data_IF_720885159099
#
_entry.id   IF_720885159099
#
_cell.length_a   1.000
_cell.length_b   1.000
_cell.length_c   1.000
_cell.angle_alpha   90.00
_cell.angle_beta   90.00
_cell.angle_gamma   90.00
#
_symmetry.space_group_name_H-M   'P 1'
#
loop_
_entity.id
_entity.type
_entity.pdbx_description
1 polymer ?
#
# COMPACT_ATOMS: atom_id res chain seq x y z
N UNK A 1 -35.01 6.72 -12.67
CA UNK A 1 -34.04 6.32 -12.06
C UNK A 1 -33.32 7.26 -10.90
N UNK A 2 -33.45 6.58 -9.80
CA UNK A 2 -33.24 7.46 -8.49
C UNK A 2 -31.65 7.96 -8.68
N UNK A 3 -31.05 8.97 -8.09
CA UNK A 3 -30.13 9.28 -8.39
C UNK A 3 -29.38 9.23 -7.34
N UNK A 4 -27.69 8.83 -6.95
CA UNK A 4 -27.28 7.82 -5.59
C UNK A 4 -26.84 9.06 -5.38
N UNK A 5 -27.48 9.32 -4.15
CA UNK A 5 -27.18 10.71 -3.38
C UNK A 5 -26.30 10.21 -1.97
N UNK A 6 -25.27 11.47 -1.61
CA UNK A 6 -24.89 11.04 -0.35
C UNK A 6 -25.01 12.23 0.26
N UNK A 7 -25.06 12.53 1.79
CA UNK A 7 -24.99 13.50 2.47
C UNK A 7 -23.46 13.62 3.55
N UNK A 8 -23.41 14.57 3.41
CA UNK A 8 -22.10 15.06 4.32
C UNK A 8 -22.71 16.10 5.50
N UNK A 9 -22.68 16.03 6.68
CA UNK A 9 -23.42 16.81 7.80
C UNK A 9 -21.75 17.42 8.68
N UNK A 10 -21.30 18.36 8.50
CA UNK A 10 -20.30 18.83 9.63
C UNK A 10 -20.62 19.75 9.92
N UNK A 11 -20.65 19.42 11.42
CA UNK A 11 -21.11 20.23 12.85
C UNK A 11 -19.76 20.93 13.39
N UNK A 12 -19.21 22.13 13.43
CA UNK A 12 -18.31 22.44 14.01
C UNK A 12 -18.23 23.76 14.21
N UNK A 13 -17.41 24.67 15.16
CA UNK A 13 -17.47 25.97 15.31
C UNK A 13 -16.33 26.81 14.34
N UNK A 14 -15.44 25.74 13.71
CA UNK A 14 -14.37 26.10 13.23
C UNK A 14 -14.08 24.97 12.57
N UNK A 15 -13.64 25.38 10.65
CA UNK A 15 -13.59 24.14 10.02
C UNK A 15 -12.17 24.82 9.08
N UNK A 16 -10.85 23.93 8.70
CA UNK A 16 -10.05 24.75 7.93
C UNK A 16 -10.14 24.23 6.73
N UNK A 17 -10.32 25.15 5.65
CA UNK A 17 -10.75 25.05 4.12
C UNK A 17 -9.63 24.07 3.35
N UNK A 18 -8.84 23.67 3.56
CA UNK A 18 -8.00 22.82 2.63
C UNK A 18 -8.18 21.38 3.79
N UNK A 19 -8.83 21.64 4.79
CA UNK A 19 -8.90 19.99 5.52
C UNK A 19 -10.61 19.56 5.06
N UNK A 20 -11.56 20.47 4.53
CA UNK A 20 -12.73 20.14 4.25
C UNK A 20 -12.28 19.60 2.85
N UNK A 21 -11.57 20.71 1.77
CA UNK A 21 -11.24 19.67 0.30
C UNK A 21 -10.90 18.41 0.34
N UNK A 22 -9.39 18.64 1.20
CA UNK A 22 -8.76 17.18 1.26
C UNK A 22 -10.25 16.22 1.55
N UNK A 23 -11.01 16.16 2.37
CA UNK A 23 -11.62 15.23 2.95
C UNK A 23 -12.67 15.21 1.76
N UNK A 24 -13.38 15.85 1.21
CA UNK A 24 -14.22 16.07 -0.16
C UNK A 24 -13.20 14.98 -0.91
N UNK A 25 -11.92 15.78 -1.61
CA UNK A 25 -11.46 14.87 -2.36
C UNK A 25 -10.83 13.66 -1.81
N UNK A 26 -10.80 13.23 -0.99
CA UNK A 26 -10.60 11.65 -0.63
C UNK A 26 -12.21 10.78 -0.61
N UNK A 27 -13.19 11.34 -0.56
CA UNK A 27 -14.56 11.16 -0.49
C UNK A 27 -14.53 10.48 -2.13
N UNK A 28 -14.31 11.54 -2.96
CA UNK A 28 -14.13 11.30 -4.38
C UNK A 28 -13.47 10.35 -4.74
N UNK A 29 -11.90 10.20 -4.71
CA UNK A 29 -11.40 9.43 -4.44
C UNK A 29 -11.56 7.85 -4.29
N UNK A 30 -12.31 7.67 -3.07
CA UNK A 30 -12.40 6.69 -2.17
C UNK A 30 -13.73 6.00 -3.71
N UNK A 31 -14.40 6.76 -3.76
CA UNK A 31 -16.29 6.46 -4.52
C UNK A 31 -15.42 5.52 -6.08
N UNK A 32 -14.59 6.58 -6.76
CA UNK A 32 -13.96 6.48 -8.07
C UNK A 32 -13.39 4.98 -8.29
N UNK A 33 -12.35 4.75 -6.91
CA UNK A 33 -11.74 3.61 -6.90
C UNK A 33 -12.47 2.34 -6.75
N UNK A 34 -14.26 2.10 -6.16
CA UNK A 34 -15.10 1.17 -5.72
C UNK A 34 -15.68 1.31 -7.26
N UNK A 35 -15.96 1.60 -8.08
CA UNK A 35 -16.56 2.30 -8.85
C UNK A 35 -15.70 1.29 -10.33
N UNK A 36 -16.66 0.92 -11.35
CA UNK A 36 -16.30 -0.31 -12.61
C UNK A 36 -16.60 0.36 -13.78
N UNK A 37 -16.84 1.48 -13.44
CA UNK A 37 -17.27 2.76 -14.79
C UNK A 37 -16.62 3.98 -14.19
N UNK A 38 -16.29 4.64 -15.43
CA UNK A 38 -15.98 6.35 -15.19
C UNK A 38 -17.37 6.93 -14.54
N UNK A 39 -17.39 7.21 -13.61
CA UNK A 39 -18.07 8.53 -12.93
C UNK A 39 -17.89 9.59 -12.19
N UNK A 40 -18.41 10.56 -12.31
CA UNK A 40 -18.15 11.91 -12.03
C UNK A 40 -18.99 12.14 -10.69
N UNK A 41 -18.62 13.25 -9.58
CA UNK A 41 -19.18 13.25 -8.21
C UNK A 41 -18.94 14.91 -8.35
N UNK A 42 -20.14 15.47 -7.85
CA UNK A 42 -20.70 16.85 -8.01
C UNK A 42 -21.34 17.54 -6.26
N UNK A 43 -21.15 18.54 -6.42
CA UNK A 43 -21.56 19.28 -5.08
C UNK A 43 -23.04 19.49 -5.95
N UNK A 44 -24.17 19.29 -5.05
CA UNK A 44 -25.29 19.62 -5.15
C UNK A 44 -26.14 20.96 -4.80
N UNK A 45 -25.50 20.58 -3.28
CA UNK A 45 -25.97 21.86 -2.40
C UNK A 45 -25.12 22.45 -1.08
N UNK A 46 -25.15 23.57 -0.62
CA UNK A 46 -23.95 23.44 0.36
C UNK A 46 -25.35 24.55 1.29
N UNK A 47 -25.41 24.07 2.89
CA UNK A 47 -26.36 24.30 3.25
C UNK A 47 -25.69 25.13 4.76
N UNK A 48 -26.50 26.65 4.93
CA UNK A 48 -25.62 27.88 6.39
C UNK A 48 -26.28 27.02 7.93
N UNK A 49 -25.61 27.13 8.64
CA UNK A 49 -25.66 26.80 9.96
C UNK A 49 -25.13 25.28 10.37
N UNK A 50 -24.52 24.68 9.55
CA UNK A 50 -23.72 23.42 9.65
C UNK A 50 -22.91 23.32 7.92
N UNK A 51 -22.43 22.49 7.50
CA UNK A 51 -21.63 22.93 6.28
C UNK A 51 -22.32 21.28 6.24
N UNK A 52 -23.46 21.60 4.96
CA UNK A 52 -24.37 20.21 4.96
C UNK A 52 -24.08 20.08 3.32
N UNK A 53 -23.36 19.03 2.97
CA UNK A 53 -23.09 19.02 1.62
C UNK A 53 -23.47 17.33 1.60
N UNK A 54 -24.70 17.97 0.04
CA UNK A 54 -25.26 17.10 -0.58
C UNK A 54 -24.57 16.47 -1.93
N UNK A 55 -23.75 15.27 -2.23
CA UNK A 55 -23.34 14.63 -3.67
C UNK A 55 -24.07 13.95 -3.96
N UNK A 56 -23.81 13.60 -5.43
CA UNK A 56 -25.16 12.60 -6.22
C UNK A 56 -23.83 11.97 -7.20
N UNK A 57 -24.04 10.38 -7.37
CA UNK A 57 -23.12 9.55 -8.36
C UNK A 57 -24.14 9.68 -9.62
N UNK A 58 -23.43 10.14 -10.26
CA UNK A 58 -24.03 10.32 -11.88
C UNK A 58 -23.55 9.02 -12.99
N UNK A 59 -24.28 8.23 -13.32
CA UNK A 59 -23.99 7.00 -14.03
C UNK A 59 -24.15 7.59 -15.76
N UNK A 60 -22.88 7.82 -16.63
CA UNK A 60 -23.09 8.24 -17.85
C UNK A 60 -23.65 7.26 -18.82
N UNK A 61 -24.64 7.43 -19.93
CA UNK A 61 -25.30 6.83 -20.37
C UNK A 61 -24.16 5.64 -21.77
N UNK A 62 -24.21 4.51 -21.38
CA UNK A 62 -23.27 3.51 -22.97
C UNK A 62 -22.83 2.76 -22.14
N UNK A 63 -22.37 2.33 -20.45
CA UNK A 63 -22.01 1.66 -19.55
C UNK A 63 -22.99 0.53 -18.77
N UNK A 64 -23.61 0.19 -19.51
CA UNK A 64 -24.92 -0.67 -19.04
C UNK A 64 -25.11 -2.14 -19.19
N UNK A 65 -23.98 -3.26 -19.56
CA UNK A 65 -24.12 -4.47 -19.43
C UNK A 65 -23.85 -5.18 -17.71
N UNK A 66 -23.21 -3.85 -16.95
CA UNK A 66 -22.53 -4.21 -15.66
C UNK A 66 -23.63 -3.48 -14.35
N UNK A 67 -24.06 -3.31 -14.68
CA UNK A 67 -25.40 -2.48 -13.83
C UNK A 67 -26.15 -3.69 -12.70
N UNK A 68 -25.87 -4.72 -12.42
CA UNK A 68 -25.56 -5.88 -11.25
C UNK A 68 -25.33 -4.47 -10.02
N UNK A 69 -25.61 -3.75 -10.10
CA UNK A 69 -25.58 -2.74 -8.40
C UNK A 69 -24.94 -3.27 -6.85
N UNK A 70 -23.41 -3.10 -7.47
CA UNK A 70 -22.49 -2.81 -6.15
C UNK A 70 -22.80 -1.11 -6.11
N UNK A 71 -23.75 -0.62 -5.46
CA UNK A 71 -23.49 0.75 -4.90
C UNK A 71 -21.91 1.24 -4.48
N UNK A 72 -21.20 1.96 -5.47
CA UNK A 72 -20.09 2.11 -4.62
C UNK A 72 -20.01 2.79 -3.68
N UNK A 73 -21.60 3.37 -3.79
CA UNK A 73 -20.91 4.70 -2.42
C UNK A 73 -21.25 3.79 -1.26
N UNK A 74 -22.26 2.99 -1.12
CA UNK A 74 -22.43 1.85 -0.09
C UNK A 74 -21.20 0.96 0.73
N UNK A 75 -20.48 0.29 -0.88
CA UNK A 75 -19.25 0.32 -0.63
C UNK A 75 -18.23 0.54 0.15
N UNK A 76 -18.27 1.59 -0.09
CA UNK A 76 -17.09 2.95 -0.03
C UNK A 76 -17.35 2.82 1.90
N UNK A 77 -18.85 3.38 2.20
CA UNK A 77 -19.19 3.50 3.48
C UNK A 77 -18.79 2.02 4.08
N UNK A 78 -19.50 1.32 3.96
CA UNK A 78 -19.33 -0.03 4.47
C UNK A 78 -17.68 -0.47 4.99
N UNK A 79 -16.81 -0.13 3.96
CA UNK A 79 -15.40 -0.26 4.20
C UNK A 79 -14.70 0.52 4.78
N UNK A 80 -15.28 2.15 4.80
CA UNK A 80 -14.49 2.66 5.88
C UNK A 80 -15.35 2.24 7.87
N UNK A 81 -16.20 1.70 7.35
CA UNK A 81 -16.78 1.79 8.83
C UNK A 81 -16.34 0.68 9.94
N UNK A 82 -15.38 -0.25 8.57
CA UNK A 82 -14.68 -1.79 8.69
C UNK A 82 -14.01 -0.91 9.09
N UNK A 83 -13.04 -0.65 8.94
CA UNK A 83 -11.35 0.15 8.93
C UNK A 83 -11.25 0.99 10.77
N UNK A 84 -12.91 1.84 10.87
CA UNK A 84 -13.16 2.62 11.61
C UNK A 84 -13.30 1.70 13.02
N UNK A 85 -14.21 0.90 13.03
CA UNK A 85 -13.95 -0.23 13.82
C UNK A 85 -12.77 -1.23 14.28
N UNK A 86 -12.17 -1.23 13.50
CA UNK A 86 -10.69 -1.71 13.37
C UNK A 86 -9.77 -0.81 14.11
N UNK A 87 -9.67 0.05 13.87
CA UNK A 87 -8.82 1.13 14.30
C UNK A 87 -9.13 1.92 15.92
N UNK A 88 -10.29 1.70 16.00
CA UNK A 88 -10.81 2.28 17.33
C UNK A 88 -11.04 0.63 18.21
N UNK A 89 -11.13 -0.72 18.40
CA UNK A 89 -10.77 -1.38 18.68
C UNK A 89 -9.75 -1.63 19.58
N UNK A 90 -9.99 -2.04 21.02
CA UNK A 90 -8.36 -2.39 22.15
C UNK A 90 -7.58 -3.18 21.88
N UNK A 91 -8.40 -4.37 20.89
CA UNK A 91 -8.16 -5.78 20.58
C UNK A 91 -7.27 -6.05 18.96
N UNK A 92 -6.34 -5.30 19.13
CA UNK A 92 -5.14 -5.07 17.51
C UNK A 92 -5.18 -6.50 17.07
N UNK A 93 -4.50 -7.53 18.04
CA UNK A 93 -4.45 -9.02 17.16
C UNK A 93 -6.03 -9.32 16.20
N UNK A 94 -6.91 -9.45 16.62
CA UNK A 94 -8.47 -10.03 16.10
C UNK A 94 -8.70 -9.55 14.42
N UNK A 95 -8.36 -8.63 14.26
CA UNK A 95 -8.49 -7.76 12.97
C UNK A 95 -7.37 -8.00 11.69
N UNK A 96 -6.04 -8.31 12.23
CA UNK A 96 -5.35 -8.72 11.59
C UNK A 96 -5.26 -9.82 10.57
N UNK A 97 -6.28 -10.78 10.60
CA UNK A 97 -6.46 -11.98 9.75
C UNK A 97 -6.96 -11.53 8.74
N UNK A 98 -7.20 -10.58 8.18
CA UNK A 98 -7.71 -10.31 6.10
C UNK A 98 -6.52 -10.31 5.91
N UNK A 99 -5.78 -11.05 4.87
CA UNK A 99 -4.52 -11.13 4.36
C UNK A 99 -4.50 -10.03 3.04
N UNK A 100 -5.42 -9.15 3.01
CA UNK A 100 -5.39 -8.03 2.48
C UNK A 100 -6.19 -6.73 2.86
N UNK A 101 -5.30 -6.12 3.48
CA UNK A 101 -5.49 -4.93 4.61
C UNK A 101 -5.89 -3.62 3.24
N UNK A 102 -6.72 -2.94 3.37
CA UNK A 102 -6.51 -1.63 2.12
C UNK A 102 -5.83 -0.76 2.91
N UNK A 103 -4.86 -0.43 2.41
CA UNK A 103 -4.16 0.86 3.36
C UNK A 103 -4.43 2.02 3.17
N UNK A 104 -5.51 2.24 1.62
CA UNK A 104 -5.60 3.37 0.59
C UNK A 104 -7.18 3.72 1.57
N UNK A 105 -7.84 2.96 1.68
CA UNK A 105 -8.92 2.79 2.83
C UNK A 105 -8.67 3.48 4.14
N UNK A 106 -7.34 2.99 4.84
CA UNK A 106 -6.88 3.96 5.76
C UNK A 106 -6.56 5.21 5.75
N UNK A 107 -6.02 5.60 4.85
CA UNK A 107 -5.59 6.95 4.74
C UNK A 107 -6.57 7.44 4.32
N UNK A 108 -7.73 7.01 3.42
CA UNK A 108 -9.30 7.81 3.26
C UNK A 108 -9.67 8.19 4.34
N UNK A 109 -9.90 7.11 5.49
CA UNK A 109 -10.27 7.21 6.80
C UNK A 109 -9.83 8.30 7.39
N UNK A 110 -8.05 8.40 7.53
CA UNK A 110 -7.04 9.18 8.35
C UNK A 110 -7.61 10.81 7.86
N UNK A 111 -7.60 10.64 6.42
CA UNK A 111 -8.19 12.47 5.59
C UNK A 111 -9.55 12.60 6.17
N UNK A 112 -10.50 11.95 6.12
CA UNK A 112 -11.62 12.11 7.00
C UNK A 112 -11.55 12.68 8.60
N UNK A 113 -11.19 11.90 9.47
CA UNK A 113 -11.24 12.09 10.74
C UNK A 113 -10.39 13.33 10.75
N UNK A 114 -8.90 14.15 9.92
CA UNK A 114 -8.35 14.64 10.05
C UNK A 114 -9.26 16.62 10.10
N UNK A 115 -10.64 16.16 9.04
CA UNK A 115 -11.35 17.26 9.29
C UNK A 115 -11.92 17.71 10.71
N UNK A 116 -11.84 16.93 11.54
CA UNK A 116 -12.45 17.27 12.85
C UNK A 116 -11.40 16.95 14.17
N UNK A 117 -10.33 16.60 13.91
CA UNK A 117 -9.52 16.08 15.01
C UNK A 117 -9.25 17.11 16.43
N UNK A 118 -8.91 18.27 15.51
CA UNK A 118 -7.96 19.15 16.07
C UNK A 118 -9.94 20.39 16.72
N UNK A 119 -11.01 19.98 16.45
CA UNK A 119 -11.99 20.94 17.13
C UNK A 119 -13.08 20.00 18.01
N UNK A 120 -12.78 20.30 19.24
CA UNK A 120 -13.92 19.84 20.57
C UNK A 120 -15.02 20.16 19.86
N UNK A 121 -15.19 18.94 20.10
CA UNK A 121 -17.38 18.90 19.93
C UNK A 121 -17.74 19.05 18.34
N UNK A 122 -16.39 18.55 17.72
CA UNK A 122 -16.96 18.74 16.48
C UNK A 122 -17.70 17.17 15.88
N UNK A 123 -18.38 16.68 14.99
CA UNK A 123 -18.82 15.71 14.34
C UNK A 123 -18.88 15.89 12.55
N UNK A 124 -18.87 14.67 11.93
CA UNK A 124 -18.87 13.97 10.65
C UNK A 124 -20.21 13.21 10.64
N UNK A 125 -21.28 13.37 9.97
CA UNK A 125 -21.94 12.24 9.71
C UNK A 125 -22.28 12.60 8.33
N UNK A 126 -22.11 10.87 7.08
CA UNK A 126 -22.02 10.58 5.76
C UNK A 126 -23.28 9.78 6.56
N UNK A 127 -24.57 10.62 5.56
CA UNK A 127 -25.50 9.04 5.52
C UNK A 127 -25.99 9.08 3.91
N UNK A 128 -26.36 7.87 3.62
CA UNK A 128 -27.00 7.41 2.20
C UNK A 128 -28.09 7.38 1.98
N UNK A 129 -28.72 7.09 1.25
CA UNK A 129 -30.43 6.63 0.78
C UNK A 129 -30.69 5.57 1.27
N UNK A 130 -29.81 4.61 1.43
CA UNK A 130 -30.19 3.12 1.81
C UNK A 130 -30.31 2.64 3.31
N UNK A 131 -29.89 3.77 4.45
CA UNK A 131 -29.99 3.94 5.44
C UNK A 131 -28.54 3.53 6.41
N UNK A 132 -27.42 3.47 5.18
CA UNK A 132 -25.86 3.37 5.52
C UNK A 132 -25.55 4.79 5.92
N UNK A 133 -24.90 4.65 7.29
CA UNK A 133 -24.43 6.10 7.68
C UNK A 133 -23.36 5.19 8.03
N UNK A 134 -22.47 6.73 8.10
CA UNK A 134 -21.08 6.53 8.65
C UNK A 134 -20.67 7.79 9.78
N UNK A 135 -20.70 7.87 11.13
CA UNK A 135 -20.16 9.29 11.94
C UNK A 135 -19.09 9.02 12.33
N UNK A 136 -18.31 10.01 13.34
CA UNK A 136 -17.13 10.12 13.87
C UNK A 136 -17.19 11.74 14.73
N UNK A 137 -17.24 11.60 15.85
CA UNK A 137 -16.63 12.65 16.25
C UNK A 137 -15.12 12.93 16.94
N UNK A 138 -14.77 13.96 17.49
CA UNK A 138 -13.35 14.65 17.53
C UNK A 138 -12.59 13.89 18.27
N UNK A 139 -12.82 12.86 18.99
CA UNK A 139 -12.09 12.04 20.08
C UNK A 139 -12.30 10.45 19.28
N UNK A 140 -13.16 10.19 18.88
CA UNK A 140 -13.16 9.04 17.45
C UNK A 140 -11.54 9.64 16.47
N UNK A 141 -11.83 10.58 15.92
CA UNK A 141 -11.37 10.82 15.14
C UNK A 141 -9.53 11.38 15.24
N UNK A 142 -9.40 12.21 16.69
CA UNK A 142 -7.87 11.62 17.32
C UNK A 142 -6.86 10.38 17.33
N UNK A 143 -8.36 9.62 17.86
CA UNK A 143 -8.21 8.11 18.20
C UNK A 143 -7.45 6.99 16.52
N UNK A 144 -8.37 7.38 15.91
CA UNK A 144 -8.54 7.07 14.18
C UNK A 144 -6.84 7.59 13.71
N UNK A 145 -6.55 8.72 14.16
CA UNK A 145 -5.07 9.19 13.18
C UNK A 145 -4.10 8.86 14.14
N UNK A 146 -4.35 8.76 15.27
CA UNK A 146 -2.90 8.04 16.21
C UNK A 146 -2.53 6.53 15.71
N UNK A 147 -4.15 5.84 15.31
CA UNK A 147 -3.67 4.37 15.28
C UNK A 147 -3.78 4.30 13.82
N UNK A 148 -4.34 5.30 13.01
CA UNK A 148 -3.67 5.12 11.58
C UNK A 148 -1.97 5.18 11.20
N UNK A 149 -1.72 6.48 12.13
CA UNK A 149 0.08 6.80 11.72
C UNK A 149 0.46 5.17 12.35
N UNK A 150 0.01 4.87 13.04
CA UNK A 150 0.89 3.16 13.98
C UNK A 150 0.65 2.85 12.91
N UNK A 151 -0.59 2.24 11.92
CA UNK A 151 -0.56 1.07 11.23
C UNK A 151 0.38 1.29 9.83
N UNK A 152 0.20 2.83 9.28
CA UNK A 152 0.89 3.36 8.11
C UNK A 152 2.24 2.91 8.62
N UNK A 153 2.59 3.75 9.93
CA UNK A 153 4.09 3.70 9.91
C UNK A 153 4.40 1.77 10.52
N UNK A 154 4.17 1.04 10.71
CA UNK A 154 4.34 -0.27 11.28
C UNK A 154 4.43 -0.89 9.78
N UNK A 155 3.19 -0.12 8.95
CA UNK A 155 3.23 -0.67 7.55
C UNK A 155 4.57 0.16 6.76
N UNK A 156 5.10 0.95 6.83
CA UNK A 156 6.29 1.59 6.51
C UNK A 156 7.63 0.66 6.87
N UNK A 157 7.22 -0.08 7.90
CA UNK A 157 8.22 -0.41 8.09
C UNK A 157 8.65 -2.38 7.61
N UNK A 158 8.03 -2.74 6.80
CA UNK A 158 7.43 -3.65 5.83
C UNK A 158 7.73 -3.59 4.17
N UNK A 159 7.61 -2.34 3.36
CA UNK A 159 7.55 -2.08 2.25
C UNK A 159 8.41 -1.02 2.11
N UNK A 160 9.48 -0.47 2.81
CA UNK A 160 10.59 0.05 2.52
C UNK A 160 11.97 -0.49 3.35
N UNK A 161 11.93 -1.74 3.57
CA UNK A 161 13.56 -2.42 3.58
C UNK A 161 14.19 -3.03 2.62
N UNK A 162 15.29 -1.76 2.17
CA UNK A 162 16.52 -2.12 1.55
C UNK A 162 16.61 -3.59 2.87
N UNK A 163 16.73 -4.60 3.01
CA UNK A 163 17.14 -5.61 3.95
C UNK A 163 17.96 -6.18 2.91
N UNK A 164 19.36 -6.15 3.94
CA UNK A 164 20.53 -7.48 3.77
C UNK A 164 20.13 -8.40 4.35
N UNK A 165 20.17 -9.67 4.03
CA UNK A 165 20.54 -11.28 4.19
C UNK A 165 21.93 -11.72 4.42
N UNK A 166 22.60 -12.35 5.08
CA UNK A 166 23.93 -13.33 4.51
C UNK A 166 22.93 -14.52 4.48
N UNK A 167 23.35 -15.37 3.62
CA UNK A 167 23.27 -16.74 2.89
C UNK A 167 24.84 -17.33 3.48
N UNK A 168 24.57 -18.07 4.07
CA UNK A 168 25.99 -18.81 4.49
C UNK A 168 25.81 -20.24 3.43
N UNK A 169 26.90 -20.75 2.48
CA UNK A 169 26.90 -21.93 1.71
C UNK A 169 26.22 -21.74 0.70
N UNK A 170 25.87 -20.43 0.27
CA UNK A 170 24.71 -20.61 -1.07
C UNK A 170 25.59 -20.82 -2.35
N UNK A 171 24.81 -21.78 -3.00
CA UNK A 171 25.22 -22.56 -4.24
C UNK A 171 24.78 -21.63 -5.03
N UNK A 172 25.85 -21.08 -6.29
CA UNK A 172 25.39 -19.82 -7.24
C UNK A 172 26.29 -20.64 -8.71
N UNK A 173 25.35 -20.09 -9.46
CA UNK A 173 26.20 -20.44 -10.56
C UNK A 173 26.19 -18.80 -11.76
N UNK A 174 27.54 -18.25 -11.87
CA UNK A 174 27.27 -17.53 -12.96
C UNK A 174 26.64 -17.72 -14.34
N UNK A 175 25.73 -16.40 -14.55
CA UNK A 175 25.19 -16.75 -15.73
C UNK A 175 25.83 -15.67 -16.77
N UNK A 176 26.00 -14.48 -16.19
CA UNK A 176 26.90 -13.54 -16.85
C UNK A 176 28.35 -13.05 -16.03
N UNK A 177 29.17 -12.97 -16.73
CA UNK A 177 30.75 -12.19 -16.29
C UNK A 177 31.62 -11.56 -16.76
N UNK A 178 31.48 -10.54 -16.50
CA UNK A 178 32.12 -8.98 -17.17
C UNK A 178 33.68 -8.86 -17.16
N UNK A 179 34.65 -8.96 -17.66
CA UNK A 179 35.96 -8.93 -17.45
C UNK A 179 36.71 -8.07 -18.57
N UNK A 180 35.77 -6.74 -19.06
CA UNK A 180 36.16 -6.31 -20.53
C UNK A 180 34.87 -4.81 -20.54
N UNK A 181 34.00 -4.97 -20.02
CA UNK A 181 32.86 -3.94 -20.68
C UNK A 181 32.07 -3.11 -19.17
N UNK A 182 31.64 -1.85 -19.29
CA UNK A 182 30.61 -1.70 -18.43
C UNK A 182 29.23 -2.34 -17.79
N UNK A 183 28.79 -3.95 -18.24
CA UNK A 183 27.85 -4.71 -17.77
C UNK A 183 28.29 -5.36 -16.58
N UNK A 184 26.97 -5.27 -15.67
CA UNK A 184 26.93 -6.03 -14.42
C UNK A 184 27.05 -7.46 -14.60
N UNK A 185 28.30 -8.13 -13.61
CA UNK A 185 28.10 -9.78 -13.22
C UNK A 185 26.76 -10.31 -12.69
N UNK A 186 26.12 -11.59 -13.11
CA UNK A 186 24.90 -11.84 -12.63
C UNK A 186 25.29 -13.67 -12.78
N UNK A 187 24.54 -13.79 -11.47
CA UNK A 187 24.70 -15.19 -11.18
C UNK A 187 23.01 -15.86 -10.70
N UNK A 188 22.26 -16.94 -10.54
CA UNK A 188 21.56 -17.54 -10.08
C UNK A 188 22.02 -18.09 -8.75
N UNK A 189 21.27 -17.90 -7.40
CA UNK A 189 21.05 -18.95 -6.36
C UNK A 189 19.63 -19.35 -6.55
N UNK A 190 19.36 -20.66 -6.49
CA UNK A 190 18.09 -21.31 -6.65
C UNK A 190 17.43 -21.23 -5.61
N UNK A 191 18.01 -21.11 -4.22
CA UNK A 191 17.41 -21.05 -2.84
C UNK A 191 16.71 -19.79 -2.98
N UNK A 192 17.60 -18.69 -3.51
CA UNK A 192 16.88 -17.22 -3.32
C UNK A 192 15.98 -17.08 -4.45
N UNK A 193 16.08 -17.08 -5.63
CA UNK A 193 15.31 -16.45 -7.02
C UNK A 193 16.20 -17.47 -7.67
N UNK A 194 14.90 -17.70 -9.33
CA UNK A 194 14.87 -18.55 -10.17
C UNK A 194 15.82 -17.50 -11.05
N UNK A 195 15.42 -16.51 -10.76
CA UNK A 195 16.45 -15.20 -11.87
C UNK A 195 17.19 -15.17 -11.43
N UNK A 196 18.11 -14.74 -12.82
CA UNK A 196 19.62 -13.61 -12.59
C UNK A 196 19.58 -12.11 -11.71
N UNK A 197 20.30 -12.83 -10.82
CA UNK A 197 20.25 -11.45 -10.00
C UNK A 197 21.88 -10.60 -10.23
N UNK A 198 22.10 -9.34 -10.24
CA UNK A 198 23.26 -8.57 -10.21
C UNK A 198 24.14 -9.31 -9.07
N UNK A 199 25.26 -9.07 -9.76
CA UNK A 199 26.59 -10.23 -8.50
C UNK A 199 27.66 -8.72 -8.74
N UNK A 200 27.77 -8.52 -7.28
CA UNK A 200 29.19 -7.99 -7.42
C UNK A 200 30.37 -9.11 -6.05
N UNK A 201 31.52 -9.21 -6.26
CA UNK A 201 32.37 -9.55 -5.71
C UNK A 201 33.83 -8.62 -5.17
N UNK A 202 33.67 -9.03 -3.73
CA UNK A 202 34.05 -7.26 -2.62
C UNK A 202 35.28 -7.90 -2.71
N UNK A 203 35.72 -9.31 -2.98
CA UNK A 203 37.46 -9.91 -2.82
C UNK A 203 37.71 -9.78 -3.84
N UNK A 204 38.87 -9.33 -4.17
CA UNK A 204 39.62 -9.27 -5.35
C UNK A 204 40.39 -10.69 -5.47
N UNK A 205 40.92 -11.64 -4.28
CA UNK A 205 41.02 -12.73 -4.59
C UNK A 205 39.98 -13.95 -4.53
N UNK A 206 39.06 -13.83 -4.22
CA UNK A 206 38.13 -14.44 -4.52
C UNK A 206 37.45 -14.04 -6.19
N UNK A 207 37.56 -13.06 -6.26
CA UNK A 207 37.58 -12.20 -7.78
C UNK A 207 38.15 -13.25 -8.67
N UNK A 208 39.52 -13.02 -8.57
CA UNK A 208 40.43 -13.90 -9.37
C UNK A 208 39.89 -15.31 -9.56
N UNK A 209 39.90 -15.76 -8.45
CA UNK A 209 39.61 -17.29 -7.98
C UNK A 209 38.44 -17.85 -9.04
N UNK A 210 37.23 -17.03 -9.18
CA UNK A 210 35.84 -17.28 -9.69
C UNK A 210 36.01 -16.65 -11.09
N UNK A 211 36.63 -15.94 -11.18
CA UNK A 211 36.42 -15.19 -13.03
C UNK A 211 37.39 -16.07 -13.68
N UNK A 212 38.47 -17.16 -13.20
CA UNK A 212 39.50 -17.79 -14.35
C UNK A 212 38.66 -19.08 -14.91
N UNK A 213 37.26 -19.25 -14.46
CA UNK A 213 36.03 -20.44 -15.39
C UNK A 213 35.09 -20.17 -14.52
N UNK A 214 34.46 -19.37 -14.64
CA UNK A 214 33.16 -19.25 -14.17
C UNK A 214 32.19 -19.69 -14.61
N UNK A 215 32.02 -20.52 -15.97
CA UNK A 215 30.66 -21.20 -16.30
C UNK A 215 30.93 -22.59 -16.22
N UNK A 216 32.59 -23.31 -15.67
CA UNK A 216 32.63 -24.43 -15.64
C UNK A 216 32.37 -25.34 -14.54
N UNK A 217 32.11 -24.30 -13.53
CA UNK A 217 31.98 -24.49 -12.22
C UNK A 217 30.85 -23.90 -11.42
N UNK A 218 30.42 -24.51 -10.66
CA UNK A 218 29.33 -24.06 -9.30
C UNK A 218 30.31 -23.65 -8.13
N UNK A 219 29.60 -22.59 -7.55
CA UNK A 219 30.46 -22.03 -6.84
C UNK A 219 29.61 -21.96 -4.84
N UNK A 220 30.40 -22.36 -3.73
CA UNK A 220 29.33 -22.47 -2.84
C UNK A 220 30.27 -21.19 -2.29
N UNK A 221 29.17 -20.01 -1.81
CA UNK A 221 29.72 -19.39 -1.46
C UNK A 221 28.94 -18.32 -0.15
N UNK A 222 29.35 -17.64 0.52
CA UNK A 222 28.53 -17.14 1.83
C UNK A 222 28.47 -15.43 0.55
N UNK A 223 26.74 -15.40 0.60
CA UNK A 223 26.43 -14.25 0.06
C UNK A 223 25.65 -13.23 0.91
N UNK A 224 26.15 -11.77 0.83
CA UNK A 224 24.78 -10.50 1.19
C UNK A 224 23.92 -10.56 0.34
N UNK A 225 23.01 -10.79 0.35
CA UNK A 225 21.89 -10.56 -0.63
C UNK A 225 20.98 -9.16 0.19
N UNK A 226 20.68 -8.30 -0.96
CA UNK A 226 20.10 -7.35 -1.21
C UNK A 226 18.47 -7.28 -1.31
N UNK A 227 17.49 -7.13 -0.96
CA UNK A 227 16.37 -7.07 -1.38
C UNK A 227 15.73 -5.50 -1.51
N UNK A 228 15.26 -5.40 -2.49
CA UNK A 228 13.91 -4.16 -2.47
C UNK A 228 12.82 -4.92 -3.38
N UNK A 229 11.61 -3.92 -2.38
CA UNK A 229 10.63 -4.39 -2.77
C UNK A 229 10.22 -6.48 -2.77
N UNK A 230 11.24 -6.74 -1.59
CA UNK A 230 11.10 -8.70 -1.14
C UNK A 230 11.38 -9.11 -2.63
N UNK A 231 11.87 -8.08 -3.17
CA UNK A 231 13.09 -8.91 -4.79
C UNK A 231 13.96 -9.11 -4.13
N UNK A 232 15.22 -9.85 -4.83
CA UNK A 232 16.67 -9.86 -4.50
C UNK A 232 17.10 -9.30 -5.64
N UNK A 233 17.55 -8.10 -5.29
CA UNK A 233 18.35 -7.19 -6.39
C UNK A 233 19.65 -7.30 -6.56
N UNK A 234 20.62 -7.56 -5.43
CA UNK A 234 22.04 -7.73 -5.15
C UNK A 234 22.73 -8.94 -4.51
N UNK A 235 23.35 -9.72 -5.30
CA UNK A 235 24.40 -10.45 -4.22
C UNK A 235 25.99 -9.87 -4.58
N UNK A 236 26.31 -10.01 -2.83
CA UNK A 236 27.89 -9.71 -2.60
C UNK A 236 27.99 -10.76 -2.27
N UNK A 237 29.78 -11.62 -2.78
CA UNK A 237 30.13 -12.42 -2.98
C UNK A 237 30.92 -12.10 -1.37
N UNK A 238 30.80 -12.51 -0.68
CA UNK A 238 32.07 -12.24 0.80
C UNK A 238 33.27 -13.06 0.74
N UNK A 239 32.50 -14.41 0.70
CA UNK A 239 33.70 -15.62 0.66
C UNK A 239 33.21 -16.54 -0.28
N UNK A 240 34.16 -17.56 -0.75
CA UNK A 240 34.13 -18.28 -1.19
C UNK A 240 35.04 -19.34 -0.62
N UNK A 241 33.75 -20.46 -0.45
CA UNK A 241 34.04 -21.73 0.51
C UNK A 241 34.72 -22.70 -0.65
N UNK A 242 33.97 -23.26 -1.74
CA UNK A 242 34.24 -24.32 -2.16
C UNK A 242 33.89 -24.13 -3.81
N UNK A 243 34.48 -24.65 -5.11
CA UNK A 243 33.88 -24.82 -6.26
C UNK A 243 33.86 -26.10 -7.02
N UNK A 244 32.90 -27.09 -7.24
CA UNK A 244 33.08 -27.92 -8.39
C UNK A 244 32.75 -27.96 -9.52
N UNK A 245 33.03 -28.65 -10.39
CA UNK A 245 32.35 -28.94 -12.20
C UNK A 245 30.68 -29.11 -12.04
N UNK A 246 30.65 -28.13 -12.96
CA UNK A 246 29.60 -28.23 -13.49
C UNK A 246 29.32 -29.96 -14.14
N UNK A 247 27.80 -30.58 -13.79
CA UNK A 247 27.56 -32.14 -13.84
C UNK A 247 26.88 -31.61 -15.72
N UNK A 248 26.99 -31.15 -16.35
CA UNK A 248 26.64 -30.84 -17.99
C UNK A 248 25.68 -32.39 -17.62
#
# INVERSE_FOLDING_TARGET
MENNTLTIKIDSDQLKIDNLFQALKSIEEGIQKESYTETEIYIKEVRKGSIIIELIQVILAGSLPFAENANSIISFIEKINKYKTMLLSSNKERIIQEKDIDKSAIKELDTIANAISNNPNANIQINTFNNCSFSLDSQESTQIQKNSQQYLSDSHSNEDKSRSQIVSNALISFVQTNTKSKKADKAICEKISKKEVKTFIENTEVKKNILKNPYKYNFIVDLEVQYKDNKPTLYTILQLKEKFENDD
#
